data_IF_769872810146
#
_entry.id   IF_769872810146
#
_cell.length_a   1.000
_cell.length_b   1.000
_cell.length_c   1.000
_cell.angle_alpha   90.00
_cell.angle_beta   90.00
_cell.angle_gamma   90.00
#
_symmetry.space_group_name_H-M   'P 1'
#
loop_
_entity.id
_entity.type
_entity.pdbx_description
1 polymer ?
#
# COMPACT_ATOMS: atom_id res chain seq x y z
N UNK A 1 10.48 23.25 5.09
CA UNK A 1 8.69 23.30 3.97
C UNK A 1 9.23 22.32 3.09
N UNK A 2 8.70 21.86 2.37
CA UNK A 2 8.61 20.70 1.41
C UNK A 2 7.74 21.49 0.42
N UNK A 3 7.99 22.42 -0.77
CA UNK A 3 7.76 22.68 -1.41
C UNK A 3 8.06 21.88 -2.75
N UNK A 4 6.65 21.10 -2.86
CA UNK A 4 6.78 20.25 -4.38
C UNK A 4 6.85 18.99 -4.22
N UNK A 5 7.00 18.60 -3.05
CA UNK A 5 6.80 17.12 -2.53
C UNK A 5 5.83 16.49 -2.09
N UNK A 6 5.05 15.67 -2.92
CA UNK A 6 4.04 14.95 -2.40
C UNK A 6 4.34 13.94 -1.20
N UNK A 7 3.86 13.76 0.00
CA UNK A 7 4.16 12.80 0.99
C UNK A 7 2.89 11.69 1.41
N UNK A 8 3.34 10.52 1.62
CA UNK A 8 1.65 9.88 2.02
C UNK A 8 2.56 9.21 3.19
N UNK A 9 1.88 8.45 4.03
CA UNK A 9 1.62 7.77 4.88
C UNK A 9 0.88 6.43 4.90
N UNK A 10 0.86 5.08 4.55
CA UNK A 10 0.37 4.32 5.14
C UNK A 10 0.58 3.08 5.70
N UNK A 11 -0.48 2.55 6.10
CA UNK A 11 -0.43 1.42 6.88
C UNK A 11 -2.00 0.32 6.55
N UNK A 12 -1.63 -0.86 6.56
CA UNK A 12 -2.78 -1.85 6.55
C UNK A 12 -2.96 -2.51 7.67
N UNK A 13 -3.82 -3.10 7.90
CA UNK A 13 -4.60 -3.73 9.02
C UNK A 13 -5.49 -5.40 8.32
N UNK A 14 -5.48 -6.19 8.85
CA UNK A 14 -5.99 -7.23 8.85
C UNK A 14 -6.83 -8.17 10.08
N UNK A 15 -8.05 -8.25 10.49
CA UNK A 15 -8.58 -8.93 11.77
C UNK A 15 -8.70 -10.42 11.41
N UNK A 16 -7.61 -10.75 11.47
CA UNK A 16 -7.12 -12.58 10.87
C UNK A 16 -6.47 -12.65 9.72
N UNK A 17 -5.67 -13.72 9.15
CA UNK A 17 -5.25 -13.75 8.27
C UNK A 17 -5.07 -14.92 7.26
N UNK A 18 -6.31 -15.01 6.14
CA UNK A 18 -6.84 -14.03 5.83
C UNK A 18 -8.29 -13.69 6.66
N UNK A 19 -8.63 -12.53 6.20
CA UNK A 19 -10.07 -11.97 7.12
C UNK A 19 -10.37 -10.62 6.31
N UNK A 20 -11.42 -9.81 7.55
CA UNK A 20 -11.72 -8.84 7.22
C UNK A 20 -10.36 -8.01 7.62
N UNK A 21 -9.89 -6.98 6.46
CA UNK A 21 -8.80 -6.07 6.59
C UNK A 21 -9.54 -4.80 5.97
N UNK A 22 -8.74 -3.41 6.35
CA UNK A 22 -8.59 -2.38 6.01
C UNK A 22 -6.97 -1.88 5.60
N UNK A 23 -7.62 -0.86 4.99
CA UNK A 23 -5.93 0.55 4.21
C UNK A 23 -6.20 1.59 5.48
N UNK A 24 -5.28 2.37 5.73
CA UNK A 24 -4.87 3.67 5.85
C UNK A 24 -3.83 4.35 5.41
N UNK A 25 -4.39 6.21 4.86
CA UNK A 25 -4.04 6.53 3.67
C UNK A 25 -3.74 8.40 4.42
N UNK A 26 -2.54 8.84 4.90
CA UNK A 26 -2.71 10.29 4.59
C UNK A 26 -1.61 11.15 3.39
N UNK A 27 -2.36 11.62 2.82
CA UNK A 27 -1.69 12.45 1.93
C UNK A 27 -1.63 13.33 2.49
N UNK A 28 -0.16 14.06 2.32
CA UNK A 28 0.00 15.75 2.69
C UNK A 28 0.72 16.03 1.22
N UNK A 29 0.80 17.09 0.90
CA UNK A 29 0.94 18.66 -0.12
C UNK A 29 0.63 19.70 0.18
N UNK A 30 2.34 20.07 0.07
CA UNK A 30 1.61 21.99 0.67
C UNK A 30 1.01 22.36 1.93
N UNK A 31 1.48 21.61 2.84
CA UNK A 31 0.72 21.42 4.39
C UNK A 31 -0.80 21.57 4.19
N UNK A 32 -1.37 20.70 2.96
CA UNK A 32 -2.44 20.18 3.28
C UNK A 32 -2.39 18.50 3.50
N UNK A 33 -3.88 17.76 4.10
CA UNK A 33 -3.74 17.15 4.48
C UNK A 33 -5.30 16.24 3.69
N UNK A 34 -4.92 14.61 3.22
CA UNK A 34 -6.25 14.35 3.02
C UNK A 34 -6.24 12.53 3.57
N UNK A 35 -6.84 12.55 4.10
CA UNK A 35 -6.95 11.33 4.83
C UNK A 35 -7.87 10.12 4.10
N UNK A 36 -7.43 8.74 3.42
CA UNK A 36 -8.25 8.35 2.99
C UNK A 36 -8.07 6.25 3.95
N UNK A 37 -8.84 5.53 3.37
CA UNK A 37 -9.25 4.78 4.28
C UNK A 37 -10.40 3.93 3.62
N UNK A 38 -10.24 2.54 3.84
CA UNK A 38 -11.32 1.58 2.95
C UNK A 38 -10.97 -0.08 3.63
N UNK A 39 -12.36 -0.44 4.07
CA UNK A 39 -12.34 -1.89 4.61
C UNK A 39 -12.91 -2.53 3.46
N UNK A 40 -12.51 -3.69 3.59
CA UNK A 40 -12.51 -5.57 2.55
C UNK A 40 -13.15 -6.36 3.44
N UNK A 41 -14.32 -6.71 3.68
CA UNK A 41 -14.85 -8.38 4.07
C UNK A 41 -13.75 -9.26 4.21
N UNK A 42 -13.28 -9.60 3.34
CA UNK A 42 -12.05 -11.05 3.25
C UNK A 42 -10.80 -10.52 2.28
N UNK A 43 -9.55 -9.93 3.05
CA UNK A 43 -8.26 -10.17 2.37
C UNK A 43 -7.22 -10.35 3.38
N UNK A 44 -5.85 -10.02 2.68
CA UNK A 44 -4.89 -10.37 3.91
C UNK A 44 -3.84 -9.10 3.84
N UNK A 45 -2.99 -8.80 5.51
CA UNK A 45 -2.68 -7.72 5.52
C UNK A 45 -1.15 -7.28 4.92
N UNK A 46 -0.87 -7.91 3.86
CA UNK A 46 0.18 -7.64 2.72
C UNK A 46 -0.78 -7.30 1.76
N UNK A 47 -2.05 -7.60 1.40
CA UNK A 47 -2.89 -7.05 0.82
C UNK A 47 -2.79 -5.68 0.97
N UNK A 48 -3.42 -5.20 1.94
CA UNK A 48 -3.63 -3.71 2.70
C UNK A 48 -2.76 -3.14 2.62
N UNK A 49 -1.33 -3.36 3.05
CA UNK A 49 -0.11 -3.13 3.21
C UNK A 49 -0.01 -2.26 2.06
N UNK A 50 0.03 -3.07 0.51
CA UNK A 50 0.37 -3.28 -1.05
C UNK A 50 -0.63 -1.92 -1.04
N UNK A 51 -1.97 -2.26 -0.70
CA UNK A 51 -3.20 -1.41 -2.03
C UNK A 51 -2.88 0.18 -1.08
N UNK A 52 -2.61 0.37 0.26
CA UNK A 52 -2.87 1.46 0.70
C UNK A 52 -1.47 2.34 -0.44
N UNK A 53 -0.43 1.70 0.01
CA UNK A 53 -0.12 2.82 -0.98
C UNK A 53 0.08 2.86 -2.58
N UNK A 54 -0.58 2.22 -3.11
CA UNK A 54 -1.41 1.88 -4.53
C UNK A 54 -2.30 3.07 -4.66
N UNK A 55 -3.12 2.86 -3.65
CA UNK A 55 -4.56 4.13 -3.26
C UNK A 55 -3.91 5.35 -2.94
N UNK A 56 -3.13 5.59 -1.87
CA UNK A 56 -2.13 6.99 -2.20
C UNK A 56 -1.39 8.01 -3.23
N UNK A 57 -1.38 6.69 -4.75
CA UNK A 57 -0.76 7.31 -5.92
C UNK A 57 -1.71 7.72 -6.45
N UNK A 58 -2.82 6.67 -6.39
CA UNK A 58 -3.50 7.24 -7.28
C UNK A 58 -4.61 8.24 -7.23
N UNK A 59 -4.70 8.66 -5.66
CA UNK A 59 -4.94 10.07 -5.46
C UNK A 59 -4.23 11.18 -6.26
N UNK A 60 -2.74 11.27 -6.74
CA UNK A 60 -2.04 12.34 -6.99
C UNK A 60 -2.62 11.96 -8.53
N UNK A 61 -3.21 12.85 -9.43
CA UNK A 61 -3.96 13.50 -10.73
C UNK A 61 -2.88 13.70 -11.64
N UNK A 62 -1.48 14.30 -11.15
CA UNK A 62 -0.56 14.44 -12.00
C UNK A 62 0.91 13.93 -11.65
N UNK A 63 1.78 13.71 -12.71
CA UNK A 63 3.49 13.27 -12.45
C UNK A 63 3.98 14.04 -11.34
N UNK A 64 4.46 13.37 -9.95
CA UNK A 64 5.15 13.84 -8.84
C UNK A 64 6.14 13.51 -8.40
N UNK A 65 7.20 13.93 -7.16
CA UNK A 65 7.94 13.55 -7.09
C UNK A 65 7.19 12.90 -5.65
N UNK A 66 6.70 11.90 -5.51
CA UNK A 66 6.45 10.96 -4.33
C UNK A 66 6.91 10.20 -3.65
N UNK A 67 7.22 10.53 -2.17
CA UNK A 67 8.16 9.83 -0.61
C UNK A 67 6.56 9.03 0.67
N UNK A 68 6.94 7.46 -0.08
CA UNK A 68 5.74 7.12 0.79
C UNK A 68 6.88 6.11 1.83
N UNK A 69 5.88 6.50 2.84
CA UNK A 69 6.25 6.09 4.28
C UNK A 69 5.39 4.71 4.59
N UNK A 70 6.13 3.48 4.82
CA UNK A 70 5.17 2.55 5.54
C UNK A 70 6.24 1.27 6.22
N UNK A 71 5.42 0.97 7.41
CA UNK A 71 6.13 -0.32 8.16
C UNK A 71 6.27 -1.45 7.73
N UNK A 72 5.22 -1.73 6.33
CA UNK A 72 5.41 -2.65 5.79
C UNK A 72 6.91 -3.06 4.87
N UNK A 73 7.13 -3.70 5.60
CA UNK A 73 8.64 -3.91 4.86
C UNK A 73 8.45 -5.18 3.72
N UNK A 74 7.51 -5.87 3.73
CA UNK A 74 7.05 -6.47 2.23
C UNK A 74 7.52 -5.27 1.44
N UNK A 75 6.28 -4.51 1.45
CA UNK A 75 6.07 -3.38 0.17
C UNK A 75 7.39 -2.90 -0.03
N UNK A 76 8.23 -2.67 0.90
CA UNK A 76 9.46 -1.60 0.49
C UNK A 76 10.40 -2.61 0.23
N UNK A 77 10.76 -3.34 0.62
CA UNK A 77 11.48 -4.32 0.15
C UNK A 77 11.06 -4.58 -1.31
N UNK A 78 10.34 -5.01 -1.70
CA UNK A 78 9.66 -5.69 -2.89
C UNK A 78 10.36 -4.50 -4.09
N UNK A 79 9.82 -3.18 -3.88
CA UNK A 79 10.37 -2.08 -4.60
C UNK A 79 11.63 -2.17 -4.63
N UNK A 80 12.25 -1.26 -3.59
CA UNK A 80 13.93 -0.96 -3.31
C UNK A 80 14.59 -2.30 -3.98
N UNK A 81 14.55 -3.41 -3.46
CA UNK A 81 15.17 -4.48 -3.78
C UNK A 81 14.99 -5.37 -5.30
N UNK A 82 13.84 -4.78 -5.75
CA UNK A 82 13.55 -4.98 -7.67
C UNK A 82 13.01 -6.37 -7.49
N UNK A 83 12.32 -6.48 -6.67
CA UNK A 83 11.43 -8.00 -6.46
C UNK A 83 10.45 -7.85 -7.59
N UNK A 84 9.19 -6.90 -7.35
CA UNK A 84 7.88 -6.77 -7.94
C UNK A 84 8.45 -6.58 -9.99
N UNK A 85 9.68 -5.73 -10.14
CA UNK A 85 10.23 -5.70 -11.51
C UNK A 85 11.39 -7.09 -12.03
N UNK A 86 11.73 -8.08 -11.01
CA UNK A 86 12.35 -9.39 -11.51
C UNK A 86 10.90 -10.42 -11.49
N UNK A 87 9.68 -10.22 -10.72
CA UNK A 87 8.68 -10.66 -11.25
C UNK A 87 8.19 -10.55 -12.40
N UNK A 88 7.97 -9.34 -12.76
CA UNK A 88 7.17 -9.47 -14.01
C UNK A 88 8.28 -9.47 -14.85
N UNK A 89 9.31 -9.20 -14.84
CA UNK A 89 10.42 -9.83 -16.44
C UNK A 89 10.61 -11.39 -16.21
N UNK A 90 10.17 -11.86 -14.91
CA UNK A 90 10.08 -13.60 -15.15
C UNK A 90 8.73 -14.15 -15.14
N UNK A 91 7.56 -13.33 -16.08
CA UNK A 91 6.39 -13.95 -15.89
C UNK A 91 5.63 -13.93 -14.83
N UNK A 92 5.78 -13.43 -13.68
CA UNK A 92 5.62 -13.40 -12.50
C UNK A 92 6.12 -14.76 -11.51
N UNK A 93 6.84 -15.55 -11.62
CA UNK A 93 7.06 -16.33 -11.26
C UNK A 93 8.78 -15.82 -10.41
N UNK A 94 8.10 -16.40 -9.02
CA UNK A 94 8.94 -15.89 -7.63
C UNK A 94 10.17 -16.58 -7.85
N UNK A 95 9.79 -17.91 -8.56
CA UNK A 95 11.03 -18.97 -8.34
C UNK A 95 10.04 -20.24 -9.57
N UNK A 96 10.88 -21.04 -9.56
CA UNK A 96 10.63 -22.11 -10.67
C UNK A 96 9.24 -22.77 -11.01
N UNK A 97 8.58 -22.94 -9.63
CA UNK A 97 7.76 -23.31 -9.36
C UNK A 97 6.08 -22.78 -8.93
N UNK A 98 6.41 -21.60 -8.21
CA UNK A 98 5.74 -20.67 -7.84
C UNK A 98 5.60 -19.30 -8.36
N UNK A 99 4.55 -18.85 -8.66
CA UNK A 99 4.15 -17.04 -9.01
C UNK A 99 4.49 -16.57 -7.66
N UNK A 100 4.55 -15.11 -7.70
CA UNK A 100 4.76 -14.03 -6.78
C UNK A 100 3.15 -14.06 -6.31
N UNK A 101 3.28 -13.96 -5.30
CA UNK A 101 1.82 -13.25 -4.49
C UNK A 101 1.49 -12.23 -4.71
N UNK A 102 0.03 -11.18 -4.68
CA UNK A 102 -0.73 -10.24 -4.89
C UNK A 102 -0.22 -9.67 -6.32
N UNK A 103 0.35 -10.44 -7.68
CA UNK A 103 0.50 -9.88 -9.06
C UNK A 103 -0.28 -9.10 -9.36
N UNK A 104 -1.62 -9.28 -9.22
CA UNK A 104 -2.38 -7.75 -9.44
C UNK A 104 -2.17 -6.68 -9.04
N UNK A 105 -1.83 -6.65 -7.52
CA UNK A 105 -1.33 -5.40 -6.81
C UNK A 105 -0.10 -4.88 -7.57
N UNK A 106 0.45 -5.67 -8.02
CA UNK A 106 2.13 -5.44 -7.72
C UNK A 106 1.97 -4.86 -9.70
N UNK A 107 1.34 -5.36 -10.40
CA UNK A 107 0.59 -4.64 -11.87
C UNK A 107 0.43 -3.41 -11.87
N UNK A 108 -0.28 -3.01 -10.50
CA UNK A 108 -0.50 -1.73 -10.68
C UNK A 108 0.56 -0.73 -9.90
N UNK A 109 1.09 -1.19 -9.20
CA UNK A 109 1.97 -0.65 -8.14
C UNK A 109 3.25 -0.14 -9.41
N UNK A 110 3.96 -0.95 -10.38
CA UNK A 110 4.75 -0.95 -11.11
C UNK A 110 3.63 -0.08 -12.18
N UNK A 111 2.89 0.37 -12.55
CA UNK A 111 2.43 1.15 -13.73
C UNK A 111 2.25 2.65 -12.73
N UNK A 112 2.30 2.44 -11.56
CA UNK A 112 2.21 3.96 -10.63
C UNK A 112 3.97 4.48 -10.22
N UNK A 113 4.32 3.50 -10.09
CA UNK A 113 6.20 3.31 -9.85
C UNK A 113 6.90 3.95 -11.46
N UNK A 114 5.78 3.88 -12.70
CA UNK A 114 6.41 4.69 -13.60
C UNK A 114 6.17 5.83 -14.28
N UNK A 115 4.85 6.31 -13.61
CA UNK A 115 3.89 7.58 -14.24
C UNK A 115 4.51 8.75 -12.92
N UNK A 116 5.08 8.41 -11.65
CA UNK A 116 5.56 9.30 -10.69
C UNK A 116 7.12 9.08 -10.16
N UNK A 117 7.78 9.64 -9.98
CA UNK A 117 9.03 9.30 -9.20
C UNK A 117 8.45 9.14 -7.91
N UNK A 118 8.81 8.15 -7.59
CA UNK A 118 8.72 7.60 -6.20
C UNK A 118 9.53 6.88 -5.15
N UNK A 119 10.22 7.28 -4.33
CA UNK A 119 10.91 7.30 -3.24
C UNK A 119 9.64 6.30 -1.90
N UNK A 120 10.31 5.03 -1.46
CA UNK A 120 10.24 4.55 -0.64
C UNK A 120 10.62 4.12 0.96
N UNK A 121 10.25 4.83 1.67
CA UNK A 121 10.88 4.72 2.98
C UNK A 121 10.25 3.77 4.23
N UNK A 122 11.22 2.65 4.81
CA UNK A 122 10.51 2.05 5.75
C UNK A 122 10.72 2.68 7.03
N UNK A 123 9.75 2.75 7.48
CA UNK A 123 9.70 3.50 9.00
C UNK A 123 9.12 2.03 9.74
N UNK A 124 9.93 2.04 11.11
CA UNK A 124 9.54 1.28 12.36
C UNK A 124 8.53 1.24 13.00
N UNK A 125 7.38 0.37 12.80
CA UNK A 125 6.44 0.25 13.41
C UNK A 125 6.34 0.59 15.05
N UNK A 126 5.03 0.83 15.05
CA UNK A 126 5.05 1.62 16.98
C UNK A 126 5.79 2.25 17.46
N UNK A 127 6.87 3.02 16.75
CA UNK A 127 7.72 3.79 17.10
C UNK A 127 7.84 5.55 17.59
N UNK A 128 6.41 5.67 17.45
CA UNK A 128 5.89 7.13 18.12
C UNK A 128 5.58 7.87 16.75
N UNK A 129 5.45 7.28 15.67
CA UNK A 129 5.54 8.21 13.92
C UNK A 129 4.20 8.14 14.19
N UNK A 130 3.35 9.99 14.50
CA UNK A 130 2.36 10.28 14.69
C UNK A 130 1.29 10.02 13.42
N UNK A 131 1.81 9.51 11.95
CA UNK A 131 1.55 9.71 10.73
C UNK A 131 1.13 8.50 10.40
N UNK A 132 1.83 7.52 10.96
CA UNK A 132 1.61 6.07 10.57
C UNK A 132 0.71 5.30 12.11
N UNK A 133 0.87 5.90 13.35
CA UNK A 133 -0.57 5.56 14.45
C UNK A 133 -1.52 6.20 13.67
N UNK A 134 -2.00 7.33 13.53
CA UNK A 134 -2.90 8.10 12.61
C UNK A 134 -3.37 6.83 11.34
N UNK A 135 -2.44 6.09 10.57
CA UNK A 135 -3.13 5.23 9.15
C UNK A 135 -3.25 3.87 9.92
N UNK A 136 -2.70 3.63 11.08
CA UNK A 136 -3.10 2.12 11.95
C UNK A 136 -4.63 2.01 12.23
N UNK A 137 -4.88 3.66 12.93
CA UNK A 137 -6.22 3.78 13.49
C UNK A 137 -7.25 4.00 12.15
N UNK A 138 -6.90 4.58 10.77
CA UNK A 138 -7.76 4.44 9.81
C UNK A 138 -8.08 3.08 9.34
N UNK A 139 -6.87 2.71 8.95
CA UNK A 139 -7.11 0.89 8.89
C UNK A 139 -8.03 0.33 9.40
N UNK A 140 -7.90 0.35 10.57
CA UNK A 140 -8.67 -0.51 12.06
C UNK A 140 -10.13 0.23 12.17
N UNK A 141 -10.51 1.05 11.98
CA UNK A 141 -11.63 1.64 11.93
C UNK A 141 -12.28 1.30 10.84
N UNK A 142 -11.73 1.57 9.30
CA UNK A 142 -12.19 0.59 8.39
C UNK A 142 -12.50 -0.31 8.17
N UNK A 143 -11.42 -1.73 8.87
CA UNK A 143 -11.77 -3.13 9.00
C UNK A 143 -13.14 -3.28 9.94
N UNK A 144 -13.50 -2.45 10.81
CA UNK A 144 -14.52 -2.76 11.44
C UNK A 144 -15.66 -2.20 11.09
N UNK A 145 -15.45 -1.04 10.07
CA UNK A 145 -16.67 -0.44 9.36
C UNK A 145 -17.87 -1.55 8.74
N UNK A 146 -19.14 -1.02 8.96
CA UNK A 146 -20.15 -1.61 8.26
C UNK A 146 -20.61 -1.33 6.66
N UNK A 147 -19.74 -1.07 5.67
CA UNK A 147 -19.34 -0.66 4.51
C UNK A 147 -18.26 -1.91 3.41
N UNK A 148 -18.18 -2.96 4.29
CA UNK A 148 -16.76 -3.28 3.90
C UNK A 148 -16.95 -3.81 2.25
N UNK A 149 -16.18 -3.51 1.35
CA UNK A 149 -15.61 -4.02 0.17
C UNK A 149 -15.33 -5.27 -0.51
N UNK A 150 -15.42 -6.14 -1.43
CA UNK A 150 -14.94 -7.62 -1.50
C UNK A 150 -13.76 -6.89 -2.33
N UNK A 151 -12.48 -7.95 -1.83
CA UNK A 151 -11.21 -7.95 -2.72
C UNK A 151 -11.55 -8.26 -3.71
N UNK A 152 -11.45 -8.43 -5.23
CA UNK A 152 -11.59 -9.06 -6.12
C UNK A 152 -10.46 -10.23 -6.18
N UNK A 153 -9.35 -9.08 -6.18
CA UNK A 153 -7.82 -9.60 -6.58
C UNK A 153 -7.60 -10.42 -5.74
N UNK A 154 -8.28 -10.66 -4.57
CA UNK A 154 -8.12 -11.97 -3.42
C UNK A 154 -8.94 -13.05 -3.72
N UNK A 155 -10.16 -12.68 -4.28
CA UNK A 155 -11.65 -13.73 -4.30
C UNK A 155 -11.36 -14.46 -5.34
N UNK A 156 -10.53 -13.97 -7.17
CA UNK A 156 -10.25 -14.41 -7.97
C UNK A 156 -8.81 -15.56 -8.09
N UNK A 157 -8.10 -15.46 -6.90
CA UNK A 157 -6.61 -16.39 -6.90
C UNK A 157 -7.07 -17.98 -6.24
N UNK A 158 -8.34 -18.25 -6.28
CA UNK A 158 -8.43 -19.54 -5.64
C UNK A 158 -9.76 -20.15 -7.01
#
# INVERSE_FOLDING_TARGET
>A
MNEGKVIIYTDGACSGNPGPGGYGVILSYNGQQTELSQGFRWTTNNRMEILAAIVGLEAIDTPAHVQIYSDSKYLVDAIEKGWAKRWKANDWMRNKKELASNIDLWKRMLRLCHHHQVEFFWVKGHAGHEWNERCDQLAREALAGSQLLTDDGYQNLK
#
